data_IF_389622218033
#
_entry.id   IF_389622218033
#
_cell.length_a   1.000
_cell.length_b   1.000
_cell.length_c   1.000
_cell.angle_alpha   90.00
_cell.angle_beta   90.00
_cell.angle_gamma   90.00
#
_symmetry.space_group_name_H-M   'P 1'
#
loop_
_entity.id
_entity.type
_entity.pdbx_description
1 polymer ?
#
# COMPACT_ATOMS: atom_id res chain seq x y z
N UNK A 1 26.75 -10.35 -10.21
CA UNK A 1 25.76 -9.76 -9.53
C UNK A 1 25.52 -8.59 -9.23
N UNK A 2 24.58 -7.85 -9.20
CA UNK A 2 24.61 -6.14 -9.34
C UNK A 2 24.38 -5.60 -8.09
N UNK A 3 25.35 -5.39 -7.37
CA UNK A 3 24.96 -5.04 -6.17
C UNK A 3 23.58 -4.06 -5.57
N UNK A 4 23.35 -3.21 -6.71
CA UNK A 4 21.80 -2.58 -6.81
C UNK A 4 20.84 -3.68 -6.77
N UNK A 5 20.82 -4.78 -6.93
CA UNK A 5 19.52 -5.36 -6.69
C UNK A 5 20.01 -6.18 -5.94
N UNK A 6 21.06 -6.74 -4.93
CA UNK A 6 20.88 -7.32 -3.90
C UNK A 6 20.01 -6.36 -2.86
N UNK A 7 20.46 -4.90 -2.67
CA UNK A 7 19.93 -3.76 -1.85
C UNK A 7 18.76 -3.92 -1.87
N UNK A 8 18.02 -3.82 -3.28
CA UNK A 8 16.71 -3.13 -3.05
C UNK A 8 16.50 -4.79 -2.89
N UNK A 9 16.26 -5.81 -2.92
CA UNK A 9 16.13 -7.80 -2.47
C UNK A 9 15.94 -7.42 -0.93
N UNK A 10 17.23 -6.60 0.15
CA UNK A 10 17.32 -7.00 0.95
C UNK A 10 16.29 -6.28 1.85
N UNK A 11 16.18 -4.99 1.46
CA UNK A 11 15.29 -3.43 1.79
C UNK A 11 13.55 -4.28 1.67
N UNK A 12 13.06 -4.94 0.45
CA UNK A 12 12.09 -5.73 0.41
C UNK A 12 11.75 -6.58 1.40
N UNK A 13 12.51 -7.20 1.48
CA UNK A 13 12.26 -8.59 2.78
C UNK A 13 12.29 -7.97 3.75
N UNK A 14 13.09 -6.54 4.66
CA UNK A 14 13.12 -6.26 5.88
C UNK A 14 11.92 -6.01 5.54
N UNK A 15 11.75 -5.15 5.16
CA UNK A 15 10.46 -4.04 4.82
C UNK A 15 8.88 -4.56 5.12
N UNK A 16 8.98 -6.06 4.29
CA UNK A 16 7.72 -7.05 3.97
C UNK A 16 8.24 -7.11 5.71
N UNK A 17 8.98 -8.05 6.11
CA UNK A 17 9.06 -8.54 7.49
C UNK A 17 8.90 -7.25 8.72
N UNK A 18 8.86 -6.32 8.63
CA UNK A 18 8.50 -5.31 9.58
C UNK A 18 6.83 -5.22 9.47
N UNK A 19 6.24 -5.12 7.81
CA UNK A 19 4.84 -5.14 7.96
C UNK A 19 4.26 -5.75 8.22
N UNK A 20 4.53 -7.06 8.27
CA UNK A 20 3.63 -8.10 8.58
C UNK A 20 4.08 -8.56 10.18
N UNK A 21 4.52 -7.90 10.65
CA UNK A 21 4.69 -8.19 12.32
C UNK A 21 2.87 -7.84 12.44
N UNK A 22 2.45 -8.32 13.22
CA UNK A 22 1.02 -8.68 13.12
C UNK A 22 0.46 -6.72 14.57
N UNK A 23 1.18 -6.35 15.13
CA UNK A 23 0.89 -4.81 14.75
C UNK A 23 0.87 -4.04 14.13
N UNK A 24 1.76 -3.82 13.34
CA UNK A 24 1.85 -3.41 11.85
C UNK A 24 1.03 -3.55 10.64
N UNK A 25 0.61 -4.79 10.82
CA UNK A 25 0.06 -5.72 9.64
C UNK A 25 -1.91 -5.14 10.18
N UNK A 26 -2.21 -5.22 11.80
CA UNK A 26 -3.14 -4.61 11.31
C UNK A 26 -3.76 -2.76 11.27
N UNK A 27 -2.74 -1.91 11.27
CA UNK A 27 -2.52 -0.40 10.71
C UNK A 27 -2.85 -0.38 9.19
N UNK A 28 -2.25 -1.60 8.71
CA UNK A 28 -2.64 -1.27 6.86
C UNK A 28 -4.34 -1.17 6.72
N UNK A 29 -4.84 -2.05 7.18
CA UNK A 29 -6.49 -2.05 7.10
C UNK A 29 -7.08 -0.74 7.92
N UNK A 30 -6.62 0.11 8.49
CA UNK A 30 -6.76 1.15 9.13
C UNK A 30 -6.67 2.39 8.48
N UNK A 31 -7.82 2.80 6.87
CA UNK A 31 -7.66 3.48 6.27
C UNK A 31 -8.64 5.34 6.54
N UNK A 32 -7.80 5.92 6.22
CA UNK A 32 -8.14 6.89 5.98
C UNK A 32 -8.91 7.73 5.07
N UNK A 33 -9.89 7.38 4.53
CA UNK A 33 -10.63 7.39 3.34
C UNK A 33 -11.04 8.71 3.04
N UNK A 34 -11.13 9.78 4.47
CA UNK A 34 -10.83 11.32 3.76
C UNK A 34 -9.66 11.82 3.23
N UNK A 35 -8.59 11.28 3.46
CA UNK A 35 -7.34 11.60 2.90
C UNK A 35 -6.90 11.28 1.46
N UNK A 36 -8.00 9.60 1.47
CA UNK A 36 -7.77 9.51 0.13
C UNK A 36 -8.88 10.10 -0.74
N UNK A 37 -9.57 10.26 -0.79
CA UNK A 37 -10.53 11.40 -1.49
C UNK A 37 -10.27 12.29 -1.75
N UNK A 38 -9.62 13.24 -0.51
CA UNK A 38 -8.99 14.38 -1.39
C UNK A 38 -7.78 14.73 -1.88
N UNK A 39 -6.93 13.67 -1.80
CA UNK A 39 -5.68 13.18 -3.12
C UNK A 39 -6.80 13.43 -4.24
N UNK A 40 -7.46 12.28 -4.61
CA UNK A 40 -7.99 11.55 -5.28
C UNK A 40 -8.65 13.13 -6.82
N UNK A 41 -9.44 13.89 -5.45
CA UNK A 41 -10.27 14.84 -5.94
C UNK A 41 -9.06 16.14 -6.67
N UNK A 42 -7.98 16.07 -5.95
CA UNK A 42 -6.75 16.81 -6.41
C UNK A 42 -6.04 16.55 -8.18
N UNK A 43 -5.71 15.02 -7.45
CA UNK A 43 -5.07 14.43 -9.10
C UNK A 43 -5.49 14.22 -10.05
N UNK A 44 -6.36 15.09 -10.31
CA UNK A 44 -7.70 14.44 -10.99
C UNK A 44 -7.87 14.14 -12.52
N UNK A 45 -7.24 12.84 -12.87
CA UNK A 45 -7.11 11.77 -13.69
C UNK A 45 -7.26 10.57 -14.01
N UNK A 46 -8.89 11.08 -14.11
CA UNK A 46 -9.61 9.62 -14.91
C UNK A 46 -9.62 8.08 -14.52
N UNK A 47 -8.35 8.09 -13.38
CA UNK A 47 -7.86 6.29 -13.18
C UNK A 47 -8.65 5.86 -12.02
N UNK A 48 -10.10 4.84 -12.07
CA UNK A 48 -10.24 4.35 -11.25
C UNK A 48 -9.72 4.05 -10.35
N UNK A 49 -9.41 4.69 -9.12
CA UNK A 49 -8.95 4.38 -7.94
C UNK A 49 -9.16 2.48 -7.81
N UNK A 50 -8.09 1.88 -7.65
CA UNK A 50 -8.47 0.66 -6.99
C UNK A 50 -8.12 0.04 -5.90
N UNK A 51 -8.54 -1.02 -5.33
CA UNK A 51 -8.42 -1.19 -4.06
C UNK A 51 -6.88 -1.65 -4.19
N UNK A 52 -5.89 -1.91 -4.58
CA UNK A 52 -4.19 -2.05 -4.96
C UNK A 52 -3.90 -0.67 -4.59
N UNK A 53 -4.80 -0.05 -4.97
CA UNK A 53 -3.97 1.17 -5.40
C UNK A 53 -4.10 2.33 -3.46
N UNK A 54 -5.21 1.98 -3.23
CA UNK A 54 -5.30 1.85 -1.52
C UNK A 54 -4.69 1.45 -0.87
N UNK A 55 -4.67 0.05 -1.11
CA UNK A 55 -3.57 -0.70 0.18
C UNK A 55 -1.83 -0.16 -0.49
N UNK A 56 -1.47 -0.35 -1.59
CA UNK A 56 -0.49 0.25 -1.94
C UNK A 56 0.09 1.86 -1.70
N UNK A 57 -0.86 2.93 -1.49
CA UNK A 57 -0.81 3.73 -0.26
C UNK A 57 -0.71 3.60 1.79
N UNK A 58 -1.17 2.82 1.51
CA UNK A 58 -0.75 2.67 3.24
C UNK A 58 0.14 1.80 3.50
N UNK A 59 0.68 0.55 2.26
CA UNK A 59 2.10 0.15 2.78
C UNK A 59 2.98 1.68 2.62
N UNK A 60 3.10 2.73 1.49
CA UNK A 60 3.86 3.92 1.45
C UNK A 60 3.68 4.60 2.83
N UNK A 61 2.79 4.63 3.22
CA UNK A 61 2.48 5.36 4.30
C UNK A 61 3.36 4.68 5.98
N UNK A 62 3.46 3.29 5.91
CA UNK A 62 3.64 2.67 7.14
C UNK A 62 5.81 3.01 6.86
N UNK A 63 5.63 2.62 5.34
CA UNK A 63 6.69 3.29 4.84
C UNK A 63 7.47 4.56 5.07
N UNK A 64 7.20 4.81 5.22
CA UNK A 64 7.56 6.69 5.39
C UNK A 64 7.83 6.46 6.80
N UNK A 65 7.04 6.06 7.85
CA UNK A 65 7.20 5.87 9.17
C UNK A 65 8.15 5.03 9.82
N UNK A 66 9.31 4.22 8.73
CA UNK A 66 10.58 4.13 9.15
C UNK A 66 11.24 4.51 7.98
N UNK A 67 11.21 5.53 7.46
CA UNK A 67 12.31 5.96 6.36
C UNK A 67 12.50 4.52 5.39
N UNK A 68 11.54 4.25 4.82
CA UNK A 68 11.38 3.28 3.71
C UNK A 68 10.94 4.36 2.55
N UNK A 69 11.62 5.05 1.88
CA UNK A 69 10.70 5.83 0.70
C UNK A 69 11.33 5.49 -1.01
N UNK A 70 11.92 4.67 -1.07
CA UNK A 70 12.25 4.06 -1.95
C UNK A 70 10.94 3.61 -2.73
N UNK A 71 10.55 4.29 -3.97
CA UNK A 71 9.43 3.51 -4.62
C UNK A 71 9.64 2.44 -5.42
N UNK A 72 10.26 2.11 -5.66
CA UNK A 72 10.22 0.01 -5.92
C UNK A 72 10.37 -0.54 -5.37
N UNK A 73 11.23 -0.29 -3.41
CA UNK A 73 10.98 -1.35 -2.49
C UNK A 73 9.23 -1.67 -2.11
N UNK A 74 9.10 0.00 -1.60
CA UNK A 74 7.53 -0.08 -1.73
C UNK A 74 6.54 -0.78 -2.90
N UNK A 75 7.14 -1.06 -4.11
CA UNK A 75 6.20 -1.50 -5.19
C UNK A 75 6.29 -2.88 -5.00
N UNK A 76 7.26 -3.52 -4.54
CA UNK A 76 7.77 -4.90 -4.22
C UNK A 76 7.24 -5.00 -3.54
N UNK A 77 7.24 -4.61 -2.03
CA UNK A 77 6.69 -5.41 -1.15
C UNK A 77 5.35 -4.95 -0.84
N UNK A 78 4.59 -4.16 -1.59
CA UNK A 78 3.20 -4.04 -1.90
C UNK A 78 2.72 -4.85 -2.57
N UNK A 79 2.97 -5.21 -3.40
CA UNK A 79 2.89 -6.80 -4.31
C UNK A 79 3.09 -7.66 -3.55
N UNK A 80 4.38 -7.99 -3.08
CA UNK A 80 4.07 -9.53 -2.34
C UNK A 80 3.03 -9.72 -1.31
N UNK A 81 2.82 -8.57 -0.57
CA UNK A 81 2.15 -8.84 0.66
C UNK A 81 0.68 -9.08 0.02
N UNK A 82 -0.07 -7.97 -1.25
CA UNK A 82 -1.13 -7.64 -1.54
C UNK A 82 -1.41 -9.50 -2.00
N UNK A 83 -0.40 -10.20 -2.96
CA UNK A 83 -0.90 -11.28 -3.00
C UNK A 83 -1.16 -12.86 -2.23
N UNK A 84 -0.73 -12.21 -0.89
CA UNK A 84 -0.69 -13.45 0.51
C UNK A 84 -1.98 -12.96 1.12
N UNK A 85 -2.80 -11.65 0.84
CA UNK A 85 -4.16 -11.17 1.44
C UNK A 85 -4.90 -12.23 1.04
N UNK A 86 -5.76 -12.33 2.19
CA UNK A 86 -7.43 -13.29 1.88
C UNK A 86 -8.36 -12.48 1.31
N UNK A 87 -9.11 -13.21 0.66
CA UNK A 87 -9.70 -12.64 -0.08
C UNK A 87 -10.71 -11.74 0.46
N UNK A 88 -10.85 -11.85 1.75
CA UNK A 88 -11.71 -10.98 2.81
C UNK A 88 -11.02 -9.68 3.21
N UNK A 89 -9.65 -9.82 3.16
CA UNK A 89 -8.88 -8.76 3.19
C UNK A 89 -8.86 -7.50 1.90
N UNK A 90 -8.55 -7.94 0.91
CA UNK A 90 -8.77 -7.49 0.13
C UNK A 90 -10.14 -6.94 -0.58
N UNK A 91 -11.11 -7.51 0.24
CA UNK A 91 -12.64 -6.85 -0.30
C UNK A 91 -12.43 -5.88 0.80
N UNK A 92 -12.13 -5.52 1.91
CA UNK A 92 -11.75 -4.19 2.99
C UNK A 92 -11.34 -3.04 1.57
N UNK A 93 -9.91 -3.53 1.51
CA UNK A 93 -10.02 -2.34 0.68
C UNK A 93 -10.98 -2.10 -0.92
N UNK A 94 -11.41 -3.34 -1.92
CA UNK A 94 -12.35 -2.82 -2.65
C UNK A 94 -13.60 -2.44 -2.03
N UNK A 95 -14.13 -2.31 -0.82
CA UNK A 95 -15.46 -1.69 -0.21
C UNK A 95 -14.81 0.09 -0.09
N UNK A 96 -13.34 0.53 0.28
CA UNK A 96 -12.68 1.68 0.41
C UNK A 96 -12.92 2.27 -1.15
N UNK A 97 -12.48 1.43 -2.10
CA UNK A 97 -12.40 2.10 -3.50
C UNK A 97 -13.87 2.02 -3.98
N UNK A 98 -14.96 1.74 -3.78
CA UNK A 98 -16.13 1.77 -4.39
C UNK A 98 -16.84 3.27 -3.58
N UNK A 99 -16.71 3.00 -2.02
CA UNK A 99 -16.93 4.54 -1.55
C UNK A 99 -15.99 5.54 -1.80
N UNK A 100 -14.85 6.20 -2.41
CA UNK A 100 -14.41 6.62 -2.97
C UNK A 100 -15.02 6.98 -3.99
N UNK A 101 -15.03 6.30 -4.72
CA UNK A 101 -15.69 6.22 -6.58
C UNK A 101 -16.96 7.14 -6.00
N UNK A 102 -17.85 6.32 -5.15
CA UNK A 102 -19.23 7.07 -5.20
C UNK A 102 -19.23 8.79 -4.85
N UNK A 103 -18.22 8.84 -4.26
CA UNK A 103 -18.15 10.55 -3.36
C UNK A 103 -17.63 11.50 -4.75
N UNK A 104 -16.83 10.82 -6.07
CA UNK A 104 -16.06 12.00 -7.07
C UNK A 104 -16.70 11.19 -8.12
#
# INVERSE_FOLDING_TARGET
>A
MNQINDFVINQTNDFVTHIQNPTNFQRIFQVNIHSHIQISRRTNTRKRITAYDIFKKRISEEGFLINVTNSKVIGLSANRIWINLTSAEKNLFRNFAIQIHDII
#
